data_IF_506078066217
#
_entry.id   IF_506078066217
#
_cell.length_a   1.000
_cell.length_b   1.000
_cell.length_c   1.000
_cell.angle_alpha   90.00
_cell.angle_beta   90.00
_cell.angle_gamma   90.00
#
_symmetry.space_group_name_H-M   'P 1'
#
loop_
_entity.id
_entity.type
_entity.pdbx_description
1 polymer ?
#
# COMPACT_ATOMS: atom_id res chain seq x y z
N UNK A 1 23.03 -4.84 8.13
CA UNK A 1 21.99 -3.71 7.89
C UNK A 1 22.27 -3.21 9.65
N UNK A 2 22.11 -4.36 10.49
CA UNK A 2 22.15 -3.92 12.25
C UNK A 2 23.58 -3.10 11.89
N UNK A 3 24.58 -3.79 11.49
CA UNK A 3 25.67 -3.23 11.79
C UNK A 3 26.43 -1.65 11.45
N UNK A 4 25.58 -1.03 10.57
CA UNK A 4 25.61 0.18 10.58
C UNK A 4 24.68 1.25 11.33
N UNK A 5 23.40 0.61 12.27
CA UNK A 5 22.86 1.48 13.34
C UNK A 5 23.63 1.31 14.67
N UNK A 6 24.17 0.28 14.51
CA UNK A 6 25.45 0.17 15.64
C UNK A 6 26.55 1.13 15.30
N UNK A 7 27.38 1.29 14.06
CA UNK A 7 28.31 1.60 14.36
C UNK A 7 27.96 3.31 14.11
N UNK A 8 27.24 3.57 14.03
CA UNK A 8 26.23 4.98 14.32
C UNK A 8 26.03 5.37 15.48
N UNK A 9 25.21 4.56 16.60
CA UNK A 9 25.20 4.52 17.78
C UNK A 9 26.88 4.63 18.56
N UNK A 10 27.85 4.16 18.13
CA UNK A 10 29.18 3.99 18.55
C UNK A 10 30.06 5.42 17.78
N UNK A 11 29.61 5.94 17.45
CA UNK A 11 29.64 7.37 16.92
C UNK A 11 29.05 8.58 17.89
N UNK A 12 27.97 8.33 17.85
CA UNK A 12 27.09 9.29 18.77
C UNK A 12 27.48 8.90 20.34
N UNK A 13 28.16 7.58 20.67
CA UNK A 13 28.70 7.88 21.97
C UNK A 13 30.06 8.40 22.39
N UNK A 14 30.88 8.87 21.19
CA UNK A 14 31.87 9.32 20.98
C UNK A 14 32.26 11.03 20.42
N UNK A 15 30.74 11.26 21.01
CA UNK A 15 30.42 12.68 20.54
C UNK A 15 30.66 13.59 21.66
N UNK A 16 31.86 14.46 21.75
CA UNK A 16 31.81 15.10 22.96
C UNK A 16 30.93 16.10 23.26
N UNK A 17 30.41 17.05 22.32
CA UNK A 17 29.60 18.13 22.36
C UNK A 17 28.27 17.18 22.89
N UNK A 18 27.58 17.42 24.25
CA UNK A 18 26.41 16.51 24.71
C UNK A 18 25.16 17.06 23.96
N UNK A 19 24.69 17.95 23.43
CA UNK A 19 24.24 18.62 22.27
C UNK A 19 23.75 17.93 21.15
N UNK A 20 24.69 17.55 20.50
CA UNK A 20 25.24 16.60 19.82
C UNK A 20 24.95 15.32 19.74
N UNK A 21 24.97 14.65 20.65
CA UNK A 21 25.43 13.37 21.13
C UNK A 21 24.07 13.04 21.76
N UNK A 22 23.30 13.77 22.51
CA UNK A 22 21.99 14.05 22.37
C UNK A 22 21.08 13.78 21.55
N UNK A 23 21.23 14.32 20.48
CA UNK A 23 20.15 14.67 18.47
C UNK A 23 21.09 13.45 18.27
N UNK A 24 22.20 12.74 18.56
CA UNK A 24 22.19 11.40 17.30
C UNK A 24 22.00 10.35 18.38
N UNK A 25 21.93 10.42 19.49
CA UNK A 25 21.34 9.16 19.96
C UNK A 25 19.67 9.27 20.09
N UNK A 26 18.98 10.45 19.52
CA UNK A 26 17.87 10.25 19.33
C UNK A 26 17.40 9.88 18.03
N UNK A 27 18.50 10.39 16.68
CA UNK A 27 18.14 9.79 15.60
C UNK A 27 18.29 8.07 15.78
N UNK A 28 19.65 7.32 15.89
CA UNK A 28 19.56 6.07 16.37
C UNK A 28 18.38 5.04 16.81
N UNK A 29 17.48 5.93 18.51
CA UNK A 29 16.66 5.26 18.81
C UNK A 29 15.35 5.99 17.94
N UNK A 30 15.05 6.10 16.91
CA UNK A 30 14.13 6.43 16.05
C UNK A 30 14.48 5.76 14.62
N UNK A 31 15.48 4.86 14.23
CA UNK A 31 15.60 4.74 13.09
C UNK A 31 15.42 2.64 13.89
N UNK A 32 15.76 2.71 15.32
CA UNK A 32 15.76 1.08 15.73
C UNK A 32 14.00 1.32 15.94
N UNK A 33 13.30 2.26 16.15
CA UNK A 33 11.75 1.83 16.46
C UNK A 33 11.12 1.64 15.05
N UNK A 34 11.38 3.16 13.98
CA UNK A 34 11.10 2.53 12.51
C UNK A 34 11.04 1.02 12.05
N UNK A 35 12.73 1.36 12.42
CA UNK A 35 13.03 -0.72 11.97
C UNK A 35 12.12 -1.84 12.41
N UNK A 36 11.67 -1.55 13.64
CA UNK A 36 11.37 -2.43 14.05
C UNK A 36 9.50 -2.76 13.77
N UNK A 37 8.76 -1.48 13.24
CA UNK A 37 7.56 -1.30 12.65
C UNK A 37 7.75 -1.71 11.44
N UNK A 38 8.81 -1.07 10.42
CA UNK A 38 8.46 -1.71 9.08
C UNK A 38 8.09 -3.13 9.00
N UNK A 39 9.29 -4.14 10.15
CA UNK A 39 9.44 -4.92 10.27
C UNK A 39 8.10 -5.97 10.69
N UNK A 40 7.57 -5.30 11.79
CA UNK A 40 6.22 -5.95 11.65
C UNK A 40 5.02 -5.59 11.07
N UNK A 41 5.03 -4.32 10.06
CA UNK A 41 3.90 -4.07 9.10
C UNK A 41 4.23 -5.52 7.79
N UNK A 42 5.60 -5.42 7.66
CA UNK A 42 5.75 -6.41 6.20
C UNK A 42 5.90 -8.00 7.08
N UNK A 43 5.47 -8.48 8.21
CA UNK A 43 5.61 -9.54 8.67
C UNK A 43 3.76 -9.87 8.75
N UNK A 44 3.55 -8.67 8.72
CA UNK A 44 1.83 -8.84 9.01
C UNK A 44 1.19 -8.67 6.95
N UNK A 45 1.77 -8.28 6.52
CA UNK A 45 1.46 -8.20 5.01
C UNK A 45 2.23 -9.59 4.21
N UNK A 46 2.95 -10.06 4.86
CA UNK A 46 3.37 -11.60 4.23
C UNK A 46 2.86 -12.22 4.92
N UNK A 47 2.18 -12.29 5.74
CA UNK A 47 1.40 -13.42 6.80
C UNK A 47 0.02 -13.21 6.05
N UNK A 48 -0.89 -12.27 5.42
CA UNK A 48 -2.16 -11.48 4.41
C UNK A 48 -2.07 -12.30 3.26
N UNK A 49 -0.69 -11.94 2.30
CA UNK A 49 -0.49 -12.80 1.84
C UNK A 49 -0.24 -13.77 1.63
N UNK A 50 0.44 -15.02 2.17
CA UNK A 50 0.29 -16.30 2.58
C UNK A 50 -1.00 -16.85 2.75
N UNK A 51 -1.84 -16.18 3.93
CA UNK A 51 -3.09 -16.37 4.20
C UNK A 51 -3.97 -16.65 2.97
N UNK A 52 -4.17 -15.28 2.46
CA UNK A 52 -4.63 -15.41 0.82
C UNK A 52 -4.40 -16.59 -0.16
N UNK A 53 -3.21 -16.63 -0.25
CA UNK A 53 -2.56 -17.60 -1.64
C UNK A 53 -3.10 -19.00 -0.81
N UNK A 54 -2.97 -19.28 0.61
CA UNK A 54 -3.51 -21.09 0.41
C UNK A 54 -4.75 -21.02 0.98
N UNK A 55 -5.51 -19.58 1.08
CA UNK A 55 -7.07 -20.14 0.87
C UNK A 55 -7.87 -20.09 -0.58
N UNK A 56 -6.88 -19.53 -1.59
CA UNK A 56 -6.98 -19.95 -2.81
C UNK A 56 -6.91 -21.11 -3.55
N UNK A 57 -5.64 -21.45 -2.93
CA UNK A 57 -5.28 -22.90 -3.46
C UNK A 57 -6.11 -23.81 -2.39
N UNK A 58 -6.59 -23.98 -1.31
CA UNK A 58 -7.82 -24.40 -1.31
C UNK A 58 -9.05 -24.53 -1.98
N UNK A 59 -9.38 -23.15 -1.83
CA UNK A 59 -10.60 -23.21 -2.80
C UNK A 59 -10.55 -23.56 -4.33
N UNK A 60 -9.38 -23.91 -4.95
CA UNK A 60 -8.95 -24.43 -6.05
C UNK A 60 -8.89 -25.85 -6.08
N UNK A 61 -8.93 -26.79 -4.67
CA UNK A 61 -8.85 -28.03 -4.73
C UNK A 61 -10.14 -28.65 -4.41
N UNK A 62 -10.93 -27.56 -3.85
CA UNK A 62 -12.19 -28.02 -3.17
C UNK A 62 -13.26 -27.84 -4.78
N UNK A 63 -13.00 -27.52 -5.23
CA UNK A 63 -13.33 -27.09 -6.71
C UNK A 63 -12.77 -27.89 -7.49
N UNK A 64 -12.27 -29.04 -7.63
CA UNK A 64 -11.95 -30.39 -8.66
C UNK A 64 -13.06 -30.92 -9.21
N UNK A 65 -14.32 -30.65 -9.76
CA UNK A 65 -15.03 -30.72 -10.72
C UNK A 65 -15.72 -29.38 -11.97
N UNK A 66 -14.59 -28.23 -12.24
CA UNK A 66 -15.17 -28.22 -13.27
C UNK A 66 -13.38 -27.34 -13.91
N UNK A 67 -12.76 -27.33 -15.04
CA UNK A 67 -11.90 -27.13 -15.42
C UNK A 67 -12.47 -25.75 -16.47
N UNK A 68 -12.37 -24.38 -15.97
CA UNK A 68 -12.07 -23.19 -16.41
C UNK A 68 -12.09 -21.86 -15.53
N UNK A 69 -11.35 -21.66 -14.70
CA UNK A 69 -11.26 -20.34 -14.81
C UNK A 69 -9.99 -19.45 -14.51
N UNK A 70 -9.61 -17.84 -15.15
CA UNK A 70 -8.37 -17.43 -15.15
C UNK A 70 -7.95 -17.03 -14.05
N UNK A 71 -6.92 -17.21 -13.70
CA UNK A 71 -5.22 -16.00 -12.82
C UNK A 71 -6.04 -14.48 -12.60
N UNK A 72 -6.14 -14.17 -11.26
CA UNK A 72 -6.51 -12.93 -11.18
C UNK A 72 -5.12 -11.81 -11.49
N UNK A 73 -5.30 -11.50 -12.79
CA UNK A 73 -4.10 -10.53 -13.08
C UNK A 73 -4.59 -10.45 -14.84
N UNK A 74 -4.92 -10.85 -15.63
CA UNK A 74 -5.67 -11.20 -16.66
C UNK A 74 -6.84 -10.73 -17.22
N UNK A 75 -7.40 -9.46 -17.02
CA UNK A 75 -8.36 -8.68 -17.04
C UNK A 75 -7.78 -7.80 -18.22
N UNK A 76 -6.86 -8.16 -18.60
CA UNK A 76 -6.45 -6.70 -19.27
C UNK A 76 -6.03 -7.97 -20.83
N UNK A 77 -6.10 -9.00 -21.21
CA UNK A 77 -5.91 -10.20 -22.35
C UNK A 77 -7.02 -10.44 -22.71
N UNK A 78 -8.48 -10.11 -22.02
CA UNK A 78 -9.70 -10.93 -22.87
C UNK A 78 -9.78 -10.03 -23.72
N UNK A 79 -9.43 -9.00 -23.86
CA UNK A 79 -9.73 -7.76 -25.28
C UNK A 79 -9.13 -7.74 -26.49
N UNK A 80 -8.12 -8.90 -26.70
CA UNK A 80 -7.49 -9.54 -28.12
C UNK A 80 -8.04 -11.00 -28.24
N UNK A 81 -8.56 -11.19 -29.04
CA UNK A 81 -9.00 -13.06 -29.93
C UNK A 81 -10.02 -13.76 -29.14
N UNK A 82 -10.94 -14.18 -29.77
CA UNK A 82 -11.38 -14.93 -30.51
C UNK A 82 -11.75 -16.32 -29.59
N UNK A 83 -13.51 -16.32 -29.39
CA UNK A 83 -13.27 -17.73 -29.36
C UNK A 83 -15.04 -17.94 -29.14
N UNK A 84 -15.68 -17.75 -30.97
CA UNK A 84 -16.96 -18.15 -31.40
C UNK A 84 -17.14 -19.95 -30.91
N UNK A 85 -18.47 -20.09 -30.17
CA UNK A 85 -18.95 -21.69 -30.17
C UNK A 85 -19.10 -22.52 -31.70
N UNK A 86 -18.36 -23.40 -31.52
CA UNK A 86 -18.28 -24.29 -32.61
C UNK A 86 -19.38 -24.65 -32.98
N UNK A 87 -20.10 -23.90 -34.42
CA UNK A 87 -21.13 -24.53 -34.92
C UNK A 87 -20.71 -24.89 -36.19
N UNK A 88 -20.64 -25.96 -36.71
CA UNK A 88 -19.95 -26.66 -38.23
C UNK A 88 -20.86 -26.01 -39.25
N UNK A 89 -20.83 -24.98 -39.64
CA UNK A 89 -21.06 -24.80 -40.94
C UNK A 89 -20.12 -24.14 -41.95
N UNK A 90 -19.21 -24.89 -42.49
CA UNK A 90 -18.47 -24.39 -43.68
C UNK A 90 -19.11 -23.72 -44.54
N UNK A 91 -18.72 -22.03 -44.51
CA UNK A 91 -18.96 -21.37 -45.31
C UNK A 91 -17.71 -20.86 -46.09
N UNK A 92 -18.05 -22.15 -47.65
CA UNK A 92 -17.42 -21.86 -48.35
C UNK A 92 -19.03 -21.32 -49.71
N UNK A 93 -17.83 -19.87 -50.08
CA UNK A 93 -19.10 -18.85 -50.69
C UNK A 93 -19.23 -19.97 -52.13
N UNK A 94 -19.04 -21.05 -52.25
CA UNK A 94 -19.18 -22.02 -54.13
C UNK A 94 -19.88 -23.11 -53.67
N UNK A 95 -20.70 -23.24 -52.50
CA UNK A 95 -21.85 -24.02 -52.34
C UNK A 95 -23.04 -23.77 -52.63
N UNK A 96 -23.83 -23.82 -54.05
CA UNK A 96 -25.29 -23.53 -53.77
C UNK A 96 -26.17 -24.38 -52.91
N UNK A 97 -26.76 -23.73 -52.53
CA UNK A 97 -27.49 -24.16 -51.10
C UNK A 97 -28.32 -25.05 -52.37
N UNK A 98 -28.75 -26.67 -51.97
CA UNK A 98 -29.69 -26.85 -52.77
C UNK A 98 -31.02 -26.22 -51.82
N UNK A 99 -32.33 -26.39 -52.65
CA UNK A 99 -33.06 -25.27 -52.45
C UNK A 99 -34.33 -25.86 -51.68
N UNK A 100 -33.78 -25.14 -50.10
CA UNK A 100 -34.31 -25.83 -49.38
C UNK A 100 -35.91 -25.24 -49.16
N UNK A 101 -36.85 -25.87 -49.12
CA UNK A 101 -38.28 -25.00 -49.02
C UNK A 101 -38.16 -24.03 -48.50
N UNK A 102 -38.39 -22.39 -49.25
CA UNK A 102 -38.62 -21.02 -48.29
C UNK A 102 -39.08 -21.17 -46.47
N UNK A 103 -39.88 -22.28 -46.28
CA UNK A 103 -40.59 -22.61 -44.97
C UNK A 103 -39.24 -22.92 -43.79
N UNK A 104 -38.29 -23.72 -44.33
CA UNK A 104 -37.59 -23.96 -43.56
C UNK A 104 -36.48 -23.43 -43.02
N UNK A 105 -36.39 -22.47 -44.17
CA UNK A 105 -35.14 -20.90 -44.26
C UNK A 105 -35.20 -20.36 -43.21
N UNK A 106 -37.10 -20.50 -43.06
CA UNK A 106 -37.47 -19.37 -41.93
C UNK A 106 -37.67 -19.79 -40.69
N UNK A 107 -38.03 -21.20 -40.39
CA UNK A 107 -38.17 -21.76 -39.16
C UNK A 107 -36.54 -21.89 -38.82
N UNK A 108 -35.53 -22.41 -39.19
CA UNK A 108 -34.22 -21.92 -38.58
C UNK A 108 -33.37 -20.36 -38.53
N UNK A 109 -33.89 -19.86 -38.77
CA UNK A 109 -33.68 -18.54 -38.84
C UNK A 109 -34.78 -18.17 -37.08
N UNK A 110 -35.94 -18.38 -36.96
CA UNK A 110 -36.71 -17.96 -36.20
C UNK A 110 -35.75 -18.93 -34.64
N UNK A 111 -35.06 -20.11 -35.16
CA UNK A 111 -34.68 -21.20 -33.90
C UNK A 111 -33.08 -20.57 -33.69
N UNK A 112 -32.24 -19.88 -34.29
CA UNK A 112 -31.56 -19.05 -34.36
C UNK A 112 -31.38 -18.22 -33.64
N UNK A 113 -32.18 -16.82 -33.86
CA UNK A 113 -32.41 -16.15 -33.04
C UNK A 113 -33.27 -16.26 -31.67
N UNK A 114 -34.13 -17.46 -31.75
CA UNK A 114 -34.37 -18.03 -29.99
C UNK A 114 -32.78 -18.20 -29.46
N UNK A 115 -32.09 -19.27 -29.93
CA UNK A 115 -30.85 -18.98 -29.48
C UNK A 115 -29.86 -18.49 -29.04
N UNK A 116 -29.93 -17.35 -30.05
CA UNK A 116 -28.49 -15.98 -29.89
C UNK A 116 -29.35 -15.13 -28.77
N UNK A 117 -31.24 -14.92 -27.95
CA UNK A 117 -31.18 -14.11 -27.12
C UNK A 117 -31.15 -15.16 -25.97
N UNK A 118 -31.58 -16.42 -26.10
CA UNK A 118 -30.99 -17.05 -24.52
C UNK A 118 -29.37 -17.07 -24.43
N UNK A 119 -28.46 -16.98 -25.35
CA UNK A 119 -27.40 -16.79 -25.00
C UNK A 119 -26.43 -15.81 -24.62
N UNK A 120 -27.53 -14.91 -25.10
CA UNK A 120 -27.01 -12.82 -24.79
C UNK A 120 -27.43 -12.84 -23.22
N UNK A 121 -28.77 -13.34 -22.86
CA UNK A 121 -29.32 -13.08 -21.98
C UNK A 121 -28.18 -13.81 -20.65
N UNK A 122 -27.78 -14.89 -20.92
CA UNK A 122 -26.97 -15.75 -19.96
C UNK A 122 -25.57 -14.96 -19.78
N UNK A 123 -25.39 -14.19 -20.68
CA UNK A 123 -24.17 -13.93 -21.21
C UNK A 123 -24.09 -12.32 -20.70
N UNK A 124 -25.16 -11.47 -20.35
CA UNK A 124 -25.61 -10.22 -20.04
C UNK A 124 -25.77 -10.14 -18.55
N UNK A 125 -26.36 -11.86 -17.77
CA UNK A 125 -26.29 -11.86 -16.29
C UNK A 125 -24.84 -12.12 -15.54
N UNK A 126 -23.82 -12.71 -16.76
CA UNK A 126 -22.81 -12.91 -15.84
C UNK A 126 -22.03 -11.69 -16.41
N UNK A 127 -22.25 -10.76 -17.10
CA UNK A 127 -21.43 -9.33 -17.00
C UNK A 127 -22.03 -8.27 -15.77
N UNK A 128 -23.19 -8.60 -15.26
CA UNK A 128 -23.41 -7.90 -14.47
C UNK A 128 -23.34 -8.93 -13.54
N UNK A 129 -23.12 -10.12 -12.95
CA UNK A 129 -22.65 -10.04 -11.90
C UNK A 129 -21.10 -9.91 -11.65
N UNK A 130 -20.32 -9.93 -12.96
CA UNK A 130 -18.97 -9.19 -12.80
C UNK A 130 -18.63 -7.91 -12.29
N UNK A 131 -19.66 -7.13 -12.92
CA UNK A 131 -19.95 -5.67 -12.62
C UNK A 131 -20.12 -5.14 -11.51
N UNK A 132 -21.16 -6.02 -10.81
CA UNK A 132 -20.99 -5.86 -9.40
C UNK A 132 -19.73 -6.38 -8.31
N UNK A 133 -19.84 -7.32 -8.56
CA UNK A 133 -18.04 -7.82 -8.12
C UNK A 133 -16.73 -6.62 -8.30
N UNK A 134 -16.56 -6.19 -9.58
CA UNK A 134 -15.67 -5.30 -9.53
C UNK A 134 -15.99 -3.86 -8.64
N UNK A 135 -17.20 -3.76 -8.81
CA UNK A 135 -17.83 -2.11 -8.27
C UNK A 135 -17.59 -2.72 -6.29
N UNK A 136 -17.66 -3.66 -5.68
CA UNK A 136 -17.62 -3.85 -4.47
C UNK A 136 -16.20 -3.68 -3.96
N UNK A 137 -15.47 -4.59 -5.22
CA UNK A 137 -13.79 -4.32 -4.73
C UNK A 137 -12.85 -3.07 -5.11
N UNK A 138 -13.85 -2.35 -5.53
CA UNK A 138 -13.82 -0.80 -6.12
C UNK A 138 -14.20 0.16 -4.44
N UNK A 139 -14.88 -0.53 -3.80
CA UNK A 139 -15.68 0.28 -2.44
C UNK A 139 -14.44 -0.41 -1.23
N UNK A 140 -14.05 -1.75 -1.38
CA UNK A 140 -13.42 -2.05 -0.12
C UNK A 140 -11.91 -1.64 -0.58
N UNK A 141 -10.94 -1.27 -2.04
CA UNK A 141 -10.20 -0.46 -2.24
C UNK A 141 -10.22 1.25 -1.49
N UNK A 142 -11.44 1.53 -1.64
CA UNK A 142 -11.33 2.82 -1.26
C UNK A 142 -11.27 2.86 0.80
N UNK A 143 -11.84 1.23 1.01
CA UNK A 143 -11.49 1.76 2.47
C UNK A 143 -9.78 1.84 3.21
N UNK A 144 -9.17 0.76 2.31
CA UNK A 144 -8.26 0.64 2.61
C UNK A 144 -7.08 2.18 2.03
N UNK A 145 -7.56 2.68 1.37
CA UNK A 145 -6.77 4.18 1.14
C UNK A 145 -7.19 5.33 2.11
N UNK A 146 -8.12 4.99 2.70
CA UNK A 146 -8.97 5.93 3.75
C UNK A 146 -8.23 5.75 5.12
N UNK A 147 -8.07 4.04 5.22
CA UNK A 147 -6.73 3.85 5.94
C UNK A 147 -5.47 3.96 6.09
N UNK A 148 -4.86 4.14 4.94
CA UNK A 148 -3.86 4.46 4.86
C UNK A 148 -3.46 6.05 4.95
N UNK A 149 -4.61 7.09 4.87
CA UNK A 149 -4.34 8.66 4.80
C UNK A 149 -4.53 8.43 6.18
N UNK A 150 -5.56 7.57 7.54
CA UNK A 150 -5.34 8.17 8.16
C UNK A 150 -4.22 7.49 9.18
N UNK A 151 -3.45 6.56 8.57
CA UNK A 151 -1.94 6.35 9.40
C UNK A 151 -1.09 7.33 8.88
N UNK A 152 -1.47 8.16 7.58
CA UNK A 152 -0.22 9.02 7.47
C UNK A 152 -0.57 10.05 7.93
N UNK A 153 -1.51 10.51 8.50
CA UNK A 153 -2.17 11.67 9.57
C UNK A 153 -1.40 11.22 10.35
N UNK A 154 -1.87 10.44 11.19
CA UNK A 154 -1.02 9.96 12.85
C UNK A 154 0.73 9.75 12.60
N UNK A 155 1.01 9.46 11.56
CA UNK A 155 2.94 9.40 11.47
C UNK A 155 2.87 11.12 10.99
N UNK A 156 2.57 11.88 10.63
CA UNK A 156 2.66 13.31 10.11
C UNK A 156 2.33 13.67 11.26
N UNK A 157 1.01 13.68 12.08
CA UNK A 157 1.01 14.07 13.18
C UNK A 157 2.01 13.51 14.67
N UNK A 158 2.83 12.60 15.01
CA UNK A 158 3.88 12.13 15.48
C UNK A 158 5.30 12.16 14.95
N UNK A 159 5.06 12.48 13.66
CA UNK A 159 6.70 13.75 13.09
C UNK A 159 6.54 15.28 13.56
N UNK A 160 5.48 15.45 13.40
CA UNK A 160 5.55 17.01 14.14
C UNK A 160 5.55 17.47 15.71
N UNK A 161 4.88 16.23 16.17
CA UNK A 161 5.30 16.14 17.78
C UNK A 161 6.95 15.90 17.65
N UNK A 162 7.50 15.15 17.21
CA UNK A 162 9.63 15.31 16.96
C UNK A 162 9.75 16.49 16.87
N UNK A 163 8.93 17.16 15.82
CA UNK A 163 9.59 18.58 15.61
C UNK A 163 9.88 19.06 16.64
N UNK A 164 8.44 19.26 17.43
CA UNK A 164 8.41 20.14 18.77
C UNK A 164 9.64 19.57 19.71
N UNK A 165 9.61 18.58 19.93
CA UNK A 165 10.88 17.66 20.90
C UNK A 165 11.59 18.08 20.63
N UNK A 166 12.62 17.77 19.46
CA UNK A 166 13.55 18.83 18.52
C UNK A 166 13.48 20.15 19.33
N UNK A 167 12.64 21.43 18.58
CA UNK A 167 12.68 22.86 19.59
C UNK A 167 13.28 22.67 20.63
N UNK A 168 12.50 21.59 21.44
CA UNK A 168 12.52 21.73 23.21
C UNK A 168 13.80 21.67 23.32
N UNK A 169 14.53 20.68 22.91
CA UNK A 169 16.02 20.07 23.32
C UNK A 169 17.29 21.89 22.69
N UNK A 170 16.63 22.17 21.72
CA UNK A 170 17.52 23.55 21.43
C UNK A 170 16.97 24.60 22.57
N UNK A 171 16.02 24.97 23.08
CA UNK A 171 15.71 25.76 24.01
C UNK A 171 16.15 25.31 25.39
N UNK A 172 16.43 24.15 25.48
CA UNK A 172 17.33 23.82 26.80
C UNK A 172 18.53 24.36 26.87
N UNK A 173 19.07 24.06 25.30
CA UNK A 173 20.65 24.32 25.22
C UNK A 173 21.13 25.61 25.17
N UNK A 174 20.04 26.73 25.02
CA UNK A 174 19.88 28.08 24.82
C UNK A 174 19.54 28.73 26.64
N UNK A 175 18.67 27.70 27.40
CA UNK A 175 18.76 27.97 28.38
C UNK A 175 20.12 27.88 29.48
N UNK A 176 20.75 26.61 28.77
CA UNK A 176 22.10 26.60 29.33
C UNK A 176 23.41 27.51 29.21
N UNK A 177 23.21 28.40 27.66
CA UNK A 177 23.93 29.61 27.71
C UNK A 177 23.21 30.65 28.03
N UNK A 178 22.25 31.20 28.63
CA UNK A 178 21.88 32.43 29.62
C UNK A 178 22.51 31.84 31.00
N UNK A 179 22.67 30.35 31.45
CA UNK A 179 22.90 30.41 32.74
C UNK A 179 24.89 30.60 32.94
N UNK A 180 25.18 30.36 31.67
CA UNK A 180 26.80 30.33 31.92
C UNK A 180 27.12 32.19 31.98
N UNK A 181 26.06 32.76 31.12
CA UNK A 181 26.35 34.57 31.62
C UNK A 181 25.97 34.99 32.27
N UNK A 182 24.86 34.50 32.56
CA UNK A 182 24.52 35.55 34.35
C UNK A 182 25.80 35.03 35.24
N UNK A 183 26.29 33.82 35.30
CA UNK A 183 27.45 33.61 36.21
C UNK A 183 28.34 34.39 35.51
N UNK A 184 28.82 33.98 34.35
CA UNK A 184 30.02 35.16 33.81
C UNK A 184 29.93 36.71 34.62
N UNK A 185 28.95 37.53 34.46
CA UNK A 185 28.29 38.95 34.89
C UNK A 185 28.46 38.77 36.12
N UNK A 186 27.99 37.94 37.13
CA UNK A 186 28.28 38.40 38.57
C UNK A 186 29.26 38.35 38.95
N UNK A 187 30.37 36.86 38.60
CA UNK A 187 31.77 36.95 38.65
C UNK A 187 32.47 38.00 38.47
N UNK A 188 32.25 39.37 37.37
CA UNK A 188 32.42 40.40 36.96
C UNK A 188 31.94 41.64 38.03
N UNK A 189 30.88 41.35 38.50
CA UNK A 189 30.33 42.21 39.54
C UNK A 189 30.77 41.99 40.79
N UNK A 190 31.19 40.57 41.19
CA UNK A 190 32.12 40.57 42.16
C UNK A 190 33.85 41.22 42.33
N UNK A 191 33.97 40.91 41.11
CA UNK A 191 35.28 41.73 41.08
C UNK A 191 35.55 43.37 41.27
N UNK A 192 34.24 43.77 40.84
CA UNK A 192 33.80 45.37 40.73
C UNK A 192 33.96 45.71 41.99
N UNK A 193 33.45 44.84 42.54
CA UNK A 193 32.77 45.11 44.22
C UNK A 193 34.08 45.69 45.19
N UNK A 194 34.70 43.83 44.97
CA UNK A 194 36.45 44.28 45.32
C UNK A 194 37.27 45.43 45.28
N UNK A 195 36.92 45.81 43.59
CA UNK A 195 37.96 46.60 43.46
C UNK A 195 37.51 48.29 44.47
N UNK A 196 36.28 48.18 44.02
CA UNK A 196 35.57 49.35 44.63
C UNK A 196 35.47 49.53 46.20
N UNK A 197 35.68 48.36 46.74
CA UNK A 197 35.71 48.98 48.21
C UNK A 197 37.26 48.72 48.89
N UNK A 198 37.81 47.75 48.42
CA UNK A 198 39.24 47.22 48.91
C UNK A 198 40.47 48.28 48.25
N UNK A 199 40.08 49.17 47.11
CA UNK A 199 41.11 49.97 46.47
C UNK A 199 40.52 51.23 46.18
#
# INVERSE_FOLDING_TARGET
MGRTVDDYDSMAKREIIKAKQEKAMMRVAKFRTDYSDLRAQFERFKGERDSAARAELMASTSSSSMPHSPLPGDSRRRYAGGQTPTSEVSESPFRTPAALPPSELREQHALREHSFIQNTEVRLDDFIAQGRAVLDDLVDQRSVLKGTQRRLLDAANTMGLSRNVIGWIEKRSTQDMYIFYAGAVFTFFCFWLIWHYLG
#
